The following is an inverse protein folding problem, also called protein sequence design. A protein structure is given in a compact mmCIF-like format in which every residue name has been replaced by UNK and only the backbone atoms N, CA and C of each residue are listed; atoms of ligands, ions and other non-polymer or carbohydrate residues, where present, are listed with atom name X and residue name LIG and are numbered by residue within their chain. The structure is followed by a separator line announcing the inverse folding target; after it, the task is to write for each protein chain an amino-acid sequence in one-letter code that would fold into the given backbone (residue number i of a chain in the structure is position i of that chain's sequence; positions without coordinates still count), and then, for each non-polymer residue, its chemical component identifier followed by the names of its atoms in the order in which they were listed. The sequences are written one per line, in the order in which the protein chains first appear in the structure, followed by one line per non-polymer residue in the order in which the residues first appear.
data_IF_704009517628
#
_entry.id   IF_704009517628
#
_cell.length_a   1.000
_cell.length_b   1.000
_cell.length_c   1.000
_cell.angle_alpha   90.00
_cell.angle_beta   90.00
_cell.angle_gamma   90.00
#
_symmetry.space_group_name_H-M   'P 1'
#
loop_
_entity.id
_entity.type
_entity.pdbx_description
1 polymer ?
#
# COMPACT_ATOMS: atom_id res chain seq x y z
N UNK A 1 18.40 -6.96 17.86
CA UNK A 1 16.78 -6.85 17.29
C UNK A 1 16.53 -5.94 16.65
N UNK A 2 15.84 -5.83 15.25
CA UNK A 2 15.67 -4.79 14.37
C UNK A 2 14.03 -4.11 15.61
N UNK A 3 13.86 -2.53 15.44
CA UNK A 3 12.93 -2.07 15.88
C UNK A 3 12.10 -1.89 14.56
N UNK A 4 10.34 -1.72 15.07
CA UNK A 4 9.36 -1.85 14.00
C UNK A 4 8.76 -0.54 14.76
N UNK A 5 7.85 0.03 13.70
CA UNK A 5 7.32 0.97 14.15
C UNK A 5 5.74 0.50 12.67
N UNK A 6 5.03 0.67 13.53
CA UNK A 6 3.57 0.77 13.00
C UNK A 6 2.62 1.81 12.62
N UNK A 7 2.75 2.90 11.44
CA UNK A 7 2.27 4.16 11.97
C UNK A 7 0.91 4.33 11.17
N UNK A 8 0.06 4.76 12.42
CA UNK A 8 -1.34 4.76 12.37
C UNK A 8 -1.30 6.30 11.91
N UNK A 9 -2.69 6.59 11.33
CA UNK A 9 -3.11 8.12 11.47
C UNK A 9 -3.76 8.41 12.80
N UNK A 10 -4.78 7.53 13.55
CA UNK A 10 -5.65 7.31 14.59
C UNK A 10 -5.09 6.35 15.81
N UNK A 11 -5.36 6.14 16.32
CA UNK A 11 -5.14 4.97 17.22
C UNK A 11 -6.73 3.96 16.98
N UNK A 12 -7.51 4.54 16.37
CA UNK A 12 -9.19 3.97 16.41
C UNK A 12 -8.78 3.24 15.21
N UNK A 13 -8.14 3.54 13.85
CA UNK A 13 -7.55 2.79 12.96
C UNK A 13 -7.13 1.49 12.98
N UNK A 14 -6.67 1.29 14.25
CA UNK A 14 -6.08 -0.45 14.89
C UNK A 14 -6.85 -1.34 15.49
N UNK A 15 -8.36 -0.23 16.13
CA UNK A 15 -9.00 -1.05 17.43
C UNK A 15 -9.29 -2.37 17.00
N UNK A 16 -9.47 -2.64 15.58
CA UNK A 16 -10.20 -4.61 15.20
C UNK A 16 -9.05 -4.88 15.47
N UNK A 17 -7.53 -4.71 15.78
CA UNK A 17 -6.48 -5.99 15.66
C UNK A 17 -5.60 -5.72 17.16
N UNK A 18 -5.45 -6.90 17.41
CA UNK A 18 -4.64 -7.19 18.32
C UNK A 18 -3.39 -6.29 18.95
N UNK A 19 -3.96 -5.13 20.20
CA UNK A 19 -2.70 -4.22 20.88
C UNK A 19 -1.36 -4.99 20.68
N UNK A 20 -0.16 -3.90 19.85
CA UNK A 20 0.88 -3.58 19.71
C UNK A 20 2.13 -2.79 20.06
N UNK A 21 3.08 -2.99 20.83
CA UNK A 21 3.67 -1.59 21.43
C UNK A 21 4.20 -1.19 20.35
N UNK A 22 4.09 -2.22 19.12
CA UNK A 22 4.97 -1.26 17.80
C UNK A 22 4.39 -0.45 17.33
N UNK A 23 2.84 -0.47 17.47
CA UNK A 23 2.00 1.09 16.64
C UNK A 23 1.43 2.56 17.72
N UNK A 24 2.26 2.94 16.20
CA UNK A 24 2.43 4.58 17.25
C UNK A 24 1.11 5.64 16.13
N UNK A 25 0.58 6.18 16.41
CA UNK A 25 0.05 7.59 15.78
C UNK A 25 1.50 8.39 14.83
N UNK A 26 0.72 8.80 14.13
CA UNK A 26 1.84 9.47 13.21
C UNK A 26 2.44 10.71 13.85
N UNK A 27 1.50 11.30 14.38
CA UNK A 27 1.81 12.33 15.68
C UNK A 27 3.52 12.24 16.56
N UNK A 28 2.62 11.01 17.07
CA UNK A 28 3.81 10.84 17.93
C UNK A 28 4.93 9.89 17.20
N UNK A 29 4.96 9.69 16.17
CA UNK A 29 6.12 9.12 15.16
C UNK A 29 7.03 10.46 14.72
N UNK A 30 6.34 11.73 14.80
CA UNK A 30 6.98 12.57 14.08
C UNK A 30 7.78 13.35 14.85
N UNK A 31 6.80 13.67 16.65
CA UNK A 31 7.83 14.02 17.82
C UNK A 31 8.54 12.63 18.21
N UNK A 32 8.53 11.72 17.75
CA UNK A 32 9.81 11.29 18.67
C UNK A 32 11.31 12.19 18.12
N UNK A 33 12.55 11.85 19.44
CA UNK A 33 13.40 12.13 19.26
C UNK A 33 14.30 11.55 18.18
N UNK A 34 15.72 12.23 17.74
CA UNK A 34 16.43 11.06 17.29
C UNK A 34 16.96 10.26 17.65
N UNK A 35 16.98 8.96 17.80
CA UNK A 35 17.58 8.04 18.35
C UNK A 35 18.93 7.67 17.86
N UNK A 36 19.73 8.37 18.24
CA UNK A 36 21.38 7.69 16.86
C UNK A 36 21.98 6.98 17.90
N UNK A 37 21.73 6.28 19.25
CA UNK A 37 22.62 5.74 19.86
C UNK A 37 22.45 4.20 20.23
N UNK A 38 21.51 3.12 19.09
CA UNK A 38 20.73 1.89 19.70
C UNK A 38 21.83 1.21 17.94
N UNK A 39 22.15 1.55 16.83
CA UNK A 39 22.53 0.83 16.26
C UNK A 39 21.76 0.15 15.72
N UNK A 40 20.59 -0.27 15.71
CA UNK A 40 19.48 -1.02 15.25
C UNK A 40 18.83 -0.93 14.47
N UNK A 41 19.02 -1.67 13.27
CA UNK A 41 17.44 -1.45 12.24
C UNK A 41 16.62 -1.17 12.49
N UNK A 42 16.39 0.30 12.13
CA UNK A 42 14.54 0.40 12.24
C UNK A 42 13.46 -0.08 11.30
N UNK A 43 12.65 -0.81 11.43
CA UNK A 43 12.05 -0.89 9.91
C UNK A 43 10.40 0.06 10.07
N UNK A 44 9.64 0.85 9.29
CA UNK A 44 8.72 1.09 9.43
C UNK A 44 7.16 1.24 8.56
N UNK A 45 6.48 0.40 9.38
CA UNK A 45 5.02 0.64 8.15
C UNK A 45 3.88 1.55 8.36
N UNK A 46 4.04 2.87 7.10
CA UNK A 46 3.34 3.58 7.42
C UNK A 46 1.79 2.97 6.59
N UNK A 47 0.94 2.82 7.61
CA UNK A 47 -0.28 2.93 7.38
C UNK A 47 -1.47 3.86 7.26
N UNK A 48 -0.87 5.56 7.28
CA UNK A 48 -1.36 5.91 7.38
C UNK A 48 -2.30 6.64 6.33
N UNK A 49 -3.65 6.93 6.35
CA UNK A 49 -5.18 7.31 5.55
C UNK A 49 -4.39 7.88 3.94
N UNK A 50 -3.87 8.65 4.49
CA UNK A 50 -3.05 9.88 3.45
C UNK A 50 -1.93 9.58 3.12
N UNK A 51 -1.09 9.77 1.80
CA UNK A 51 0.04 10.11 1.32
C UNK A 51 0.10 11.32 0.76
N UNK A 52 -0.72 12.26 0.62
CA UNK A 52 -0.37 13.19 -0.36
C UNK A 52 0.16 14.53 0.59
N UNK A 53 1.03 15.47 -0.36
CA UNK A 53 1.60 16.06 0.11
C UNK A 53 1.43 16.98 1.00
N UNK A 54 1.71 17.67 2.10
CA UNK A 54 1.49 18.13 3.59
C UNK A 54 0.66 16.97 3.96
N UNK A 55 0.41 16.58 3.84
CA UNK A 55 -0.54 15.19 4.90
C UNK A 55 0.80 14.20 5.89
N UNK A 56 0.08 14.06 6.85
CA UNK A 56 0.96 13.38 7.33
C UNK A 56 1.75 11.78 7.56
N UNK A 57 0.91 10.90 6.60
CA UNK A 57 1.93 10.07 5.95
C UNK A 57 2.94 10.11 5.14
N UNK A 58 2.96 11.34 3.97
CA UNK A 58 4.02 11.90 3.40
C UNK A 58 5.20 12.51 4.01
N UNK A 59 4.71 13.22 5.48
CA UNK A 59 5.83 13.42 6.72
C UNK A 59 6.39 12.11 7.13
N UNK A 60 5.63 11.39 7.28
CA UNK A 60 6.32 10.05 8.77
C UNK A 60 7.45 9.08 7.64
N UNK A 61 7.00 8.89 6.15
CA UNK A 61 7.66 8.21 5.27
C UNK A 61 9.53 9.21 4.93
N UNK A 62 9.12 10.67 4.87
CA UNK A 62 10.09 11.47 4.80
C UNK A 62 11.22 11.66 5.30
N UNK A 63 10.52 11.75 6.99
CA UNK A 63 11.72 11.42 8.61
C UNK A 63 12.03 10.26 8.33
N UNK A 64 11.31 9.52 8.29
CA UNK A 64 11.80 7.82 8.05
C UNK A 64 13.21 7.88 7.19
N UNK A 65 12.77 8.14 5.92
CA UNK A 65 14.13 8.33 5.36
C UNK A 65 15.53 9.34 5.63
N UNK A 66 15.00 10.32 6.26
CA UNK A 66 16.18 11.05 6.65
C UNK A 66 16.59 10.66 7.88
N UNK A 67 16.07 9.32 8.82
CA UNK A 67 16.50 8.99 9.89
C UNK A 67 16.98 7.76 9.57
N UNK A 68 17.40 7.18 8.29
CA UNK A 68 17.95 6.23 8.03
C UNK A 68 16.94 4.97 8.06
N UNK A 69 15.70 5.00 8.22
CA UNK A 69 14.85 3.96 8.55
C UNK A 69 14.37 3.63 7.14
N UNK A 70 13.99 1.74 7.25
CA UNK A 70 13.75 1.39 6.01
C UNK A 70 12.08 1.12 6.16
N UNK A 71 11.75 2.22 5.17
CA UNK A 71 9.85 2.44 5.22
C UNK A 71 9.14 2.01 4.26
N UNK A 72 8.46 1.57 4.66
CA UNK A 72 6.75 1.11 3.13
C UNK A 72 5.63 1.71 3.53
N UNK A 73 5.26 2.60 2.52
CA UNK A 73 5.53 2.99 1.23
C UNK A 73 6.77 4.51 1.34
N UNK A 74 7.79 4.26 0.97
CA UNK A 74 8.74 5.44 0.36
C UNK A 74 8.58 6.44 -0.05
N UNK A 75 8.76 7.52 -0.06
CA UNK A 75 8.11 8.84 -0.33
C UNK A 75 8.63 8.56 -1.75
N UNK A 76 9.68 8.01 -2.79
CA UNK A 76 9.17 7.79 -4.23
C UNK A 76 8.40 6.73 -4.25
N UNK A 77 7.79 6.31 -3.60
CA UNK A 77 6.62 4.92 -4.37
C UNK A 77 5.33 6.16 -3.70
N UNK A 78 5.08 6.60 -2.76
CA UNK A 78 4.19 7.80 -2.55
C UNK A 78 4.46 8.18 -3.80
N UNK A 79 4.80 9.15 -4.98
CA UNK A 79 5.31 10.01 -5.77
C UNK A 79 4.70 9.27 -7.11
N UNK A 80 5.73 8.64 -7.28
CA UNK A 80 5.15 7.34 -8.19
C UNK A 80 3.75 7.34 -8.33
N UNK A 81 2.99 6.33 -7.36
CA UNK A 81 1.48 6.68 -7.53
C UNK A 81 0.80 7.61 -7.57
N UNK A 82 1.15 9.27 -6.79
CA UNK A 82 0.34 10.00 -7.57
C UNK A 82 0.49 10.34 -8.91
N UNK A 83 1.52 9.89 -9.87
CA UNK A 83 1.53 10.29 -11.48
C UNK A 83 1.53 9.09 -11.86
N UNK A 84 0.33 9.02 -12.57
CA UNK A 84 -0.40 8.07 -13.87
C UNK A 84 0.00 7.82 -14.66
N UNK A 85 0.94 8.60 -15.29
CA UNK A 85 1.99 8.79 -16.42
C UNK A 85 3.40 8.27 -16.36
N UNK A 86 4.00 8.21 -15.16
CA UNK A 86 4.63 7.24 -14.67
C UNK A 86 5.07 5.63 -14.59
N UNK A 87 3.99 4.90 -14.64
CA UNK A 87 3.75 3.46 -14.31
C UNK A 87 2.91 2.80 -15.39
N UNK A 88 2.27 4.21 -16.55
CA UNK A 88 1.82 3.31 -17.67
C UNK A 88 2.43 2.30 -18.09
N UNK A 89 3.73 2.68 -18.53
CA UNK A 89 4.27 1.45 -19.51
C UNK A 89 4.31 0.03 -18.74
N UNK A 90 4.26 -0.14 -17.38
CA UNK A 90 4.55 -0.90 -16.26
C UNK A 90 3.06 -1.70 -16.47
N UNK A 91 2.21 -1.44 -16.64
CA UNK A 91 1.10 -1.80 -16.77
C UNK A 91 0.29 -2.03 -17.86
N UNK A 92 1.15 -1.60 -19.26
CA UNK A 92 0.64 -2.05 -20.26
C UNK A 92 1.35 -3.91 -20.45
N UNK A 93 2.33 -4.60 -19.59
CA UNK A 93 2.36 -5.21 -19.71
C UNK A 93 1.93 -7.09 -18.99
N UNK A 94 1.34 -6.23 -17.83
CA UNK A 94 0.14 -6.56 -17.12
C UNK A 94 -0.94 -6.74 -17.46
N UNK A 95 -1.74 -6.09 -18.56
CA UNK A 95 -2.76 -5.98 -18.80
C UNK A 95 -3.32 -7.14 -19.79
N UNK A 96 -1.94 -7.91 -20.47
CA UNK A 96 -1.94 -9.16 -21.31
C UNK A 96 -2.61 -10.10 -20.34
N UNK A 97 -2.23 -10.40 -18.76
CA UNK A 97 -2.33 -11.53 -18.56
C UNK A 97 -3.74 -11.05 -17.56
N UNK A 98 -4.38 -10.48 -17.35
CA UNK A 98 -5.60 -9.93 -16.86
C UNK A 98 -6.91 -10.73 -18.05
N UNK A 99 -7.11 -10.47 -18.95
CA UNK A 99 -7.71 -11.29 -19.52
C UNK A 99 -8.02 -12.64 -19.55
N UNK A 100 -6.36 -13.04 -19.30
CA UNK A 100 -6.83 -14.71 -19.35
C UNK A 100 -7.29 -15.22 -17.79
N UNK A 101 -6.83 -14.38 -16.82
CA UNK A 101 -6.52 -14.72 -15.20
C UNK A 101 -8.34 -14.19 -15.25
N UNK A 102 -8.97 -13.10 -15.48
CA UNK A 102 -10.18 -13.07 -15.34
C UNK A 102 -11.89 -13.63 -16.34
N UNK A 103 -11.19 -14.60 -17.25
CA UNK A 103 -11.75 -15.18 -18.25
C UNK A 103 -13.17 -16.55 -17.66
N UNK A 104 -12.32 -16.72 -16.14
CA UNK A 104 -13.02 -17.68 -15.96
C UNK A 104 -13.85 -17.26 -14.61
N UNK A 105 -13.20 -15.82 -13.97
CA UNK A 105 -13.93 -15.22 -12.87
C UNK A 105 -14.98 -14.97 -12.79
N UNK A 106 -15.91 -14.81 -11.64
CA UNK A 106 -17.64 -14.05 -11.73
C UNK A 106 -17.17 -12.12 -11.85
N UNK A 107 -15.66 -11.28 -11.75
CA UNK A 107 -15.62 -10.26 -12.38
C UNK A 107 -15.65 -10.39 -13.97
N UNK A 108 -14.98 -11.42 -14.50
CA UNK A 108 -15.42 -11.50 -15.91
C UNK A 108 -16.56 -11.01 -16.48
N UNK A 109 -17.34 -10.84 -15.98
CA UNK A 109 -18.81 -10.06 -16.66
C UNK A 109 -19.01 -8.68 -16.11
N UNK A 110 -17.86 -8.30 -15.17
CA UNK A 110 -18.19 -6.59 -14.76
C UNK A 110 -17.63 -5.62 -15.96
N UNK A 111 -18.05 -4.26 -15.54
CA UNK A 111 -17.62 -3.47 -16.62
C UNK A 111 -16.15 -2.51 -16.16
N UNK A 112 -16.14 -3.26 -14.90
CA UNK A 112 -15.01 -2.80 -13.79
C UNK A 112 -15.06 -3.22 -12.59
N UNK A 113 -13.96 -3.44 -11.77
CA UNK A 113 -14.12 -3.75 -10.47
C UNK A 113 -12.96 -2.98 -9.69
N UNK A 114 -13.32 -2.83 -8.79
CA UNK A 114 -11.90 -2.14 -7.52
C UNK A 114 -11.12 -3.15 -6.57
N UNK A 115 -10.13 -3.47 -6.52
CA UNK A 115 -9.03 -4.74 -5.65
C UNK A 115 -8.20 -3.97 -4.65
N UNK A 116 -8.63 -4.68 -3.78
CA UNK A 116 -7.50 -4.14 -2.58
C UNK A 116 -6.88 -5.59 -2.71
N UNK A 117 -4.62 -4.70 -2.39
CA UNK A 117 -3.73 -5.45 -2.19
C UNK A 117 -3.09 -5.90 -1.03
N UNK A 118 -3.00 -6.29 0.05
CA UNK A 118 -2.03 -6.93 1.09
C UNK A 118 -0.56 -7.19 1.01
N UNK A 119 0.29 -5.71 1.03
CA UNK A 119 1.56 -6.09 0.85
C UNK A 119 2.13 -7.12 -0.17
N UNK A 120 1.31 -7.27 -1.62
CA UNK A 120 1.49 -7.73 -3.06
C UNK A 120 0.55 -9.16 -2.68
N UNK A 121 -0.16 -9.44 -2.05
CA UNK A 121 -1.54 -10.87 -2.15
C UNK A 121 -3.04 -10.06 -2.31
N UNK A 122 -3.77 -11.12 -2.69
CA UNK A 122 -5.23 -11.24 -2.59
C UNK A 122 -5.94 -12.74 -2.64
N UNK A 123 -6.95 -12.50 -2.31
CA UNK A 123 -7.90 -13.80 -2.68
C UNK A 123 -8.06 -14.55 -3.74
N UNK A 124 -7.86 -13.40 -4.94
CA UNK A 124 -8.23 -13.73 -5.93
C UNK A 124 -6.89 -14.63 -6.78
N UNK A 125 -7.32 -15.74 -6.41
CA UNK A 125 -6.12 -16.53 -6.98
C UNK A 125 -5.86 -16.45 -8.21
N UNK A 126 -6.16 -15.98 -9.36
CA UNK A 126 -5.95 -15.51 -10.54
C UNK A 126 -4.96 -14.89 -11.12
N UNK A 127 -5.31 -13.88 -9.71
CA UNK A 127 -4.33 -12.38 -9.74
C UNK A 127 -3.21 -12.09 -8.92
N UNK A 128 -2.81 -13.80 -8.51
CA UNK A 128 -1.89 -13.36 -7.38
C UNK A 128 -0.54 -12.74 -7.81
N UNK A 129 -0.08 -13.62 -9.07
CA UNK A 129 1.20 -12.97 -9.46
C UNK A 129 1.08 -11.43 -10.27
N UNK A 130 -0.07 -11.00 -10.48
CA UNK A 130 -0.23 -9.54 -10.53
C UNK A 130 -0.27 -8.60 -9.63
N UNK A 131 -0.74 -9.28 -8.33
CA UNK A 131 -0.81 -8.70 -6.88
C UNK A 131 1.11 -8.48 -6.62
N UNK A 132 1.89 -9.79 -7.13
CA UNK A 132 3.18 -9.54 -6.38
C UNK A 132 3.74 -8.69 -7.44
N UNK A 133 3.44 -8.42 -8.68
CA UNK A 133 4.17 -7.95 -9.37
C UNK A 133 4.44 -6.09 -9.74
N UNK A 134 2.56 -5.75 -8.95
CA UNK A 134 2.13 -4.44 -8.60
C UNK A 134 3.10 -4.10 -7.29
N UNK A 135 3.00 -5.08 -6.30
CA UNK A 135 3.92 -4.94 -5.10
C UNK A 135 5.44 -4.73 -5.16
N UNK A 136 6.25 -5.34 -5.65
CA UNK A 136 7.63 -4.96 -6.22
C UNK A 136 7.53 -3.90 -7.06
N UNK A 137 7.05 -3.55 -7.89
CA UNK A 137 6.82 -2.10 -8.67
C UNK A 137 6.41 -1.12 -7.38
N UNK A 138 5.51 -1.15 -6.75
CA UNK A 138 5.26 0.01 -5.78
C UNK A 138 5.49 -0.68 -4.28
N UNK A 139 6.57 -0.55 -3.68
CA UNK A 139 6.30 -1.43 -2.03
C UNK A 139 5.20 -0.56 -1.34
N UNK A 140 3.96 -0.42 -1.20
CA UNK A 140 3.44 0.26 -0.48
C UNK A 140 2.07 -0.80 -0.04
N UNK A 141 1.82 -0.66 1.65
CA UNK A 141 1.30 -2.06 2.36
C UNK A 141 -0.57 -2.25 1.71
N UNK A 142 -0.59 -1.51 1.59
CA UNK A 142 -2.19 -1.16 0.88
C UNK A 142 -2.14 -0.91 -0.36
N UNK A 143 -2.44 -1.67 -1.41
CA UNK A 143 -2.97 -1.23 -2.82
C UNK A 143 -4.05 -1.40 -3.59
N UNK A 144 -4.58 -0.05 -3.87
CA UNK A 144 -6.16 -0.02 -4.27
C UNK A 144 -6.47 0.18 -5.83
N UNK A 145 -6.09 -1.11 -6.47
CA UNK A 145 -5.96 -1.07 -7.96
C UNK A 145 -7.72 -1.22 -8.65
N UNK A 146 -7.67 -0.14 -9.66
CA UNK A 146 -8.99 0.03 -10.38
C UNK A 146 -8.47 -0.54 -11.57
N UNK A 147 -9.27 -1.63 -12.10
CA UNK A 147 -9.63 -2.20 -13.23
C UNK A 147 -10.81 -2.21 -14.39
N UNK A 148 -10.85 -1.72 -15.54
CA UNK A 148 -11.67 -1.38 -16.59
C UNK A 148 -11.58 -2.38 -17.59
N UNK A 149 -13.03 -2.69 -18.05
CA UNK A 149 -13.28 -3.41 -19.19
C UNK A 149 -13.75 -2.53 -20.52
N UNK A 150 -13.09 -2.93 -21.24
CA UNK A 150 -13.21 -1.93 -22.57
C UNK A 150 -13.28 -2.81 -23.85
N UNK A 151 -12.68 -3.02 -24.65
CA UNK A 151 -11.76 -4.35 -25.46
C UNK A 151 -11.84 -5.67 -24.29
N UNK A 152 -10.81 -4.78 -24.06
CA UNK A 152 -9.88 -5.78 -22.87
C UNK A 152 -9.68 -5.36 -21.80
N UNK A 153 -9.33 -6.09 -20.52
CA UNK A 153 -9.21 -5.66 -19.10
C UNK A 153 -7.64 -5.16 -18.99
N UNK A 154 -8.12 -3.65 -18.66
CA UNK A 154 -7.09 -2.80 -18.06
C UNK A 154 -6.87 -2.24 -16.62
N UNK A 155 -5.44 -1.69 -16.25
CA UNK A 155 -5.78 -1.05 -15.19
C UNK A 155 -5.62 0.52 -14.93
N UNK A 156 -6.92 0.98 -14.94
CA UNK A 156 -7.20 2.29 -14.74
C UNK A 156 -6.24 2.88 -14.04
N UNK A 157 -6.18 2.05 -12.55
CA UNK A 157 -5.39 3.02 -11.50
C UNK A 157 -5.09 2.28 -10.82
N UNK A 158 -3.84 2.79 -10.15
CA UNK A 158 -3.35 2.11 -8.91
C UNK A 158 -3.14 3.42 -7.92
N UNK A 159 -3.63 2.99 -6.37
CA UNK A 159 -3.69 4.47 -5.30
C UNK A 159 -3.13 3.70 -4.54
N UNK A 160 -2.80 4.04 -3.03
CA UNK A 160 -2.25 3.46 -1.97
C UNK A 160 -3.97 3.49 -1.28
N UNK A 161 -4.08 2.42 -0.79
CA UNK A 161 -5.12 1.76 0.18
C UNK A 161 -5.06 2.35 1.42
N UNK A 162 -6.17 2.21 2.61
CA UNK A 162 -6.26 2.77 3.54
C UNK A 162 -6.74 1.98 5.04
N UNK A 163 -6.04 1.31 5.76
CA UNK A 163 -7.41 0.46 7.12
C UNK A 163 -8.12 0.66 7.03
N UNK A 164 -8.93 1.75 7.31
CA UNK A 164 -9.91 2.27 7.74
C UNK A 164 -11.27 2.16 6.53
N UNK A 165 -10.38 1.67 5.71
CA UNK A 165 -11.34 1.51 4.49
C UNK A 165 -11.54 -0.02 4.17
N UNK A 166 -11.17 -0.56 4.76
CA UNK A 166 -11.16 -2.68 4.76
C UNK A 166 -12.25 -2.63 5.21
N UNK A 167 -13.20 -3.83 4.61
CA UNK A 167 -14.59 -4.36 4.94
C UNK A 167 -14.24 -5.64 5.81
N UNK A 168 -14.93 -5.64 6.99
CA UNK A 168 -14.77 -6.53 7.91
C UNK A 168 -13.96 -8.16 7.28
N UNK A 169 -14.82 -8.37 6.34
CA UNK A 169 -14.69 -9.53 5.32
C UNK A 169 -12.89 -9.54 5.32
N UNK A 170 -12.03 -8.61 5.68
CA UNK A 170 -10.59 -8.49 4.86
C UNK A 170 -9.59 -7.43 6.10
N UNK A 171 -10.58 -7.65 7.75
CA UNK A 171 -9.71 -7.70 8.87
C UNK A 171 -8.85 -9.00 9.49
N UNK A 172 -9.39 -10.12 8.57
CA UNK A 172 -8.78 -11.22 9.26
C UNK A 172 -7.32 -11.69 8.51
#
# INVERSE_FOLDING_TARGET
MSKLFIIVERKEDWTSYYPSEDVVTAQEYLELPIDDDTGKRVQVINLCRHYKYLRHGYYCSLLAEARGHKVIPSVRTISELARKSLYSLVLEDLDRTLDKALAAHPYGSTDGFTLTLYFGRTDIEPLQDLARQLFEAFPCPLLLVEFKRNRTWHIEGIKPGAIHKLREDQED
#
